data_IF_561912898629
#
_entry.id   IF_561912898629
#
_cell.length_a   1.000
_cell.length_b   1.000
_cell.length_c   1.000
_cell.angle_alpha   90.00
_cell.angle_beta   90.00
_cell.angle_gamma   90.00
#
_symmetry.space_group_name_H-M   'P 1'
#
loop_
_entity.id
_entity.type
_entity.pdbx_description
1 polymer ?
#
# COMPACT_ATOMS: atom_id res chain seq x y z
N UNK A 1 17.46 -2.29 14.70
CA UNK A 1 16.29 -1.29 14.64
C UNK A 1 15.78 -1.25 13.40
N UNK A 2 14.32 -1.46 12.88
CA UNK A 2 13.69 -1.30 11.64
C UNK A 2 14.04 0.58 11.13
N UNK A 3 14.09 0.14 10.35
CA UNK A 3 14.64 1.75 9.42
C UNK A 3 13.51 2.21 8.65
N UNK A 4 12.78 1.36 8.47
CA UNK A 4 11.48 1.92 7.74
C UNK A 4 10.32 2.33 8.62
N UNK A 5 10.06 3.98 8.42
CA UNK A 5 8.88 4.63 8.77
C UNK A 5 7.95 4.80 8.22
N UNK A 6 6.27 4.77 8.50
CA UNK A 6 5.52 5.37 7.37
C UNK A 6 4.97 6.68 7.96
N UNK A 7 4.55 7.25 7.12
CA UNK A 7 4.46 8.22 7.24
C UNK A 7 2.99 9.10 6.33
N UNK A 8 1.86 9.26 6.68
CA UNK A 8 0.93 9.34 6.32
C UNK A 8 0.53 11.05 6.36
N UNK A 9 -0.02 11.42 4.68
CA UNK A 9 0.05 12.68 4.37
C UNK A 9 -2.05 13.07 4.67
N UNK A 10 -2.50 13.75 5.52
CA UNK A 10 -3.93 13.87 5.39
C UNK A 10 -4.08 15.52 4.79
N UNK A 11 -5.44 15.45 4.42
CA UNK A 11 -5.29 16.86 3.43
C UNK A 11 -6.77 17.16 4.25
N UNK A 12 -6.00 18.19 4.84
CA UNK A 12 -7.64 18.87 5.53
C UNK A 12 -8.86 19.88 4.97
N UNK A 13 -8.46 19.42 3.53
CA UNK A 13 -9.53 20.32 2.27
C UNK A 13 -9.32 19.64 1.23
N UNK A 14 -10.09 19.52 0.58
CA UNK A 14 -10.05 19.44 -0.95
C UNK A 14 -8.99 20.40 -1.75
N UNK A 15 -8.17 19.14 -2.72
CA UNK A 15 -7.25 20.32 -3.55
C UNK A 15 -7.16 19.36 -4.80
N UNK A 16 -7.48 20.79 -5.78
CA UNK A 16 -7.61 20.52 -7.28
C UNK A 16 -6.42 20.06 -7.77
N UNK A 17 -5.21 20.61 -7.33
CA UNK A 17 -3.94 20.18 -8.10
C UNK A 17 -2.41 20.66 -7.01
N UNK A 18 -2.04 20.40 -6.13
CA UNK A 18 -0.93 21.00 -5.10
C UNK A 18 0.12 20.14 -5.37
N UNK A 19 1.54 20.72 -5.77
CA UNK A 19 2.98 20.40 -5.18
C UNK A 19 3.79 20.57 -4.28
N UNK A 20 4.00 19.51 -3.94
CA UNK A 20 5.03 19.65 -2.86
C UNK A 20 5.92 18.87 -2.44
N UNK A 21 7.31 19.38 -1.93
CA UNK A 21 8.80 18.27 -2.07
C UNK A 21 8.79 17.96 -0.42
N UNK A 22 8.77 16.76 -0.35
CA UNK A 22 9.54 15.96 1.01
C UNK A 22 10.81 16.15 0.86
N UNK A 23 11.66 16.96 2.01
CA UNK A 23 13.18 16.71 1.78
C UNK A 23 13.57 15.82 3.11
N UNK A 24 14.43 14.42 2.69
CA UNK A 24 14.84 14.04 3.95
C UNK A 24 16.32 14.46 3.96
N UNK A 25 16.90 15.02 5.19
CA UNK A 25 18.23 15.53 5.29
C UNK A 25 19.36 14.52 6.39
N UNK A 26 20.26 14.56 6.02
CA UNK A 26 21.10 13.89 7.35
C UNK A 26 21.51 14.94 8.24
N UNK A 27 21.40 14.65 9.95
CA UNK A 27 21.03 16.27 9.94
C UNK A 27 23.17 17.39 10.62
N UNK A 28 23.61 16.08 10.61
CA UNK A 28 25.28 16.78 10.44
C UNK A 28 26.19 16.59 9.18
N UNK A 29 25.30 15.92 8.12
CA UNK A 29 26.62 15.57 7.09
C UNK A 29 25.69 16.77 6.18
N UNK A 30 26.61 18.03 5.42
CA UNK A 30 26.23 18.90 4.82
C UNK A 30 25.54 18.43 3.46
N UNK A 31 24.90 18.84 2.67
CA UNK A 31 24.43 18.23 1.47
C UNK A 31 23.80 16.67 1.29
N UNK A 32 24.01 15.92 2.33
CA UNK A 32 23.44 14.52 2.32
C UNK A 32 21.63 14.67 2.62
N UNK A 33 21.53 15.27 1.28
CA UNK A 33 19.54 15.03 1.05
C UNK A 33 19.15 14.18 -0.20
N UNK A 34 17.53 13.75 0.41
CA UNK A 34 16.54 13.47 -0.70
C UNK A 34 15.41 13.84 -0.66
N UNK A 35 15.41 14.54 -1.71
CA UNK A 35 13.96 15.15 -2.08
C UNK A 35 13.00 14.23 -2.97
N UNK A 36 12.04 14.67 -2.66
CA UNK A 36 10.49 13.91 -3.02
C UNK A 36 9.73 15.00 -3.70
N UNK A 37 9.35 14.93 -4.96
CA UNK A 37 8.01 16.03 -5.51
C UNK A 37 7.38 15.66 -5.27
N UNK A 38 6.24 15.68 -4.71
CA UNK A 38 4.79 15.09 -4.68
C UNK A 38 3.96 16.06 -5.26
N UNK A 39 3.34 15.34 -6.59
CA UNK A 39 1.69 16.16 -6.83
C UNK A 39 0.99 15.40 -7.20
N UNK A 40 -0.13 15.88 -6.16
CA UNK A 40 -1.66 15.83 -6.09
C UNK A 40 -2.51 16.52 -7.26
N UNK A 41 -3.33 15.48 -7.59
CA UNK A 41 -4.08 16.02 -8.48
C UNK A 41 -6.09 15.23 -8.00
N UNK A 42 -6.99 16.29 -8.49
CA UNK A 42 -8.06 15.72 -7.99
C UNK A 42 -8.18 14.42 -9.49
N UNK A 43 -9.07 13.84 -8.70
CA UNK A 43 -9.63 12.68 -9.89
C UNK A 43 -11.23 12.98 -9.75
N UNK A 44 -11.86 12.07 -10.77
CA UNK A 44 -12.99 12.38 -10.96
C UNK A 44 -14.14 11.85 -9.81
N UNK A 45 -15.37 12.17 -9.07
CA UNK A 45 -16.04 11.73 -8.50
C UNK A 45 -16.22 10.22 -8.25
N UNK A 46 -15.45 9.65 -7.69
CA UNK A 46 -15.60 7.67 -7.89
C UNK A 46 -16.93 7.77 -6.92
N UNK A 47 -18.07 6.76 -7.03
CA UNK A 47 -18.39 6.20 -6.09
C UNK A 47 -18.37 6.13 -4.91
N UNK A 48 -17.13 5.34 -5.03
CA UNK A 48 -16.48 4.95 -3.35
C UNK A 48 -14.94 5.07 -3.40
N UNK A 49 -14.39 5.45 -2.34
CA UNK A 49 -13.19 5.73 -1.97
C UNK A 49 -13.17 4.91 -0.95
N UNK A 50 -11.53 3.81 -0.59
CA UNK A 50 -11.31 3.18 0.24
C UNK A 50 -10.64 4.10 1.39
N UNK A 51 -11.31 4.04 2.49
CA UNK A 51 -10.54 5.15 3.84
C UNK A 51 -10.55 3.87 5.08
N UNK A 52 -9.78 4.43 5.85
CA UNK A 52 -9.10 4.12 6.98
C UNK A 52 -10.41 2.76 7.61
N UNK A 53 -10.05 1.33 7.83
CA UNK A 53 -11.00 0.74 8.48
C UNK A 53 -12.10 0.31 7.49
N UNK A 54 -12.10 0.68 6.54
CA UNK A 54 -12.97 0.01 5.21
C UNK A 54 -12.33 -1.60 5.16
N UNK A 55 -13.22 -2.75 4.82
CA UNK A 55 -13.50 -4.01 4.61
C UNK A 55 -13.60 -4.52 2.94
N UNK A 56 -12.68 -4.90 2.22
CA UNK A 56 -12.88 -5.43 0.87
C UNK A 56 -11.92 -6.40 0.68
N UNK A 57 -12.31 -7.27 -0.36
CA UNK A 57 -11.43 -8.16 -1.16
C UNK A 57 -10.97 -7.18 -2.22
N UNK A 58 -9.53 -7.60 -2.04
CA UNK A 58 -8.35 -6.81 -3.35
C UNK A 58 -7.60 -8.09 -3.91
N UNK A 59 -8.01 -7.82 -5.68
CA UNK A 59 -7.11 -8.84 -6.34
C UNK A 59 -5.45 -8.01 -6.27
N UNK A 60 -4.59 -8.61 -5.72
CA UNK A 60 -3.13 -8.18 -5.79
C UNK A 60 -2.45 -9.26 -6.68
N UNK A 61 -1.03 -8.80 -7.52
CA UNK A 61 -0.45 -9.74 -7.77
C UNK A 61 0.99 -8.76 -6.92
N UNK A 62 2.16 -9.78 -6.86
CA UNK A 62 3.47 -9.13 -6.25
C UNK A 62 4.24 -10.18 -6.75
N UNK A 63 5.79 -9.38 -6.98
CA UNK A 63 6.57 -9.58 -7.63
C UNK A 63 7.85 -9.15 -7.30
N UNK A 64 9.10 -9.82 -7.12
CA UNK A 64 10.14 -9.07 -6.49
C UNK A 64 10.39 -7.71 -7.45
N UNK A 65 11.10 -6.84 -6.87
CA UNK A 65 11.26 -4.82 -7.13
C UNK A 65 12.79 -5.58 -8.37
N UNK A 66 13.66 -6.19 -7.79
CA UNK A 66 15.11 -6.55 -8.70
C UNK A 66 14.82 -7.42 -9.73
N UNK A 67 14.09 -8.54 -9.40
CA UNK A 67 14.12 -9.43 -10.92
C UNK A 67 12.66 -9.12 -11.72
N UNK A 68 12.22 -8.57 -11.10
CA UNK A 68 10.33 -8.69 -11.60
C UNK A 68 10.17 -10.32 -11.65
N UNK A 69 10.80 -11.13 -11.05
CA UNK A 69 10.33 -12.78 -10.57
C UNK A 69 8.40 -12.53 -9.83
N UNK A 70 7.25 -12.83 -10.61
CA UNK A 70 6.25 -12.57 -10.18
C UNK A 70 5.96 -13.86 -8.91
N UNK A 71 5.84 -13.49 -7.74
CA UNK A 71 5.54 -14.79 -6.67
C UNK A 71 4.45 -15.37 -6.10
N UNK A 72 3.09 -14.40 -6.77
CA UNK A 72 1.60 -14.42 -6.56
C UNK A 72 1.16 -13.95 -6.67
N UNK A 73 0.05 -14.49 -7.22
CA UNK A 73 -1.83 -13.42 -7.83
C UNK A 73 -2.97 -14.34 -6.97
N UNK A 74 -3.80 -13.05 -6.33
CA UNK A 74 -5.03 -13.97 -6.17
C UNK A 74 -5.96 -12.67 -5.37
N UNK A 75 -6.42 -13.30 -4.36
CA UNK A 75 -8.11 -12.01 -4.20
C UNK A 75 -7.18 -12.22 -2.42
N UNK A 76 -7.42 -11.53 -1.60
CA UNK A 76 -7.51 -11.38 -0.36
C UNK A 76 -8.34 -10.42 0.44
N UNK A 77 -9.45 -10.81 1.71
CA UNK A 77 -10.08 -9.95 2.74
C UNK A 77 -9.12 -8.87 2.92
N UNK A 78 -9.61 -8.07 3.28
CA UNK A 78 -8.55 -6.67 4.19
C UNK A 78 -9.41 -5.49 4.54
N UNK A 79 -8.58 -5.56 5.76
CA UNK A 79 -9.05 -4.33 6.48
C UNK A 79 -8.25 -2.66 6.64
N UNK A 80 -8.73 -1.73 5.80
CA UNK A 80 -7.49 -0.65 5.09
C UNK A 80 -7.09 0.04 6.18
N UNK A 81 -5.79 0.13 6.19
CA UNK A 81 -5.13 1.00 7.63
C UNK A 81 -4.54 0.07 8.90
N UNK A 82 -5.44 -1.37 9.02
CA UNK A 82 -5.33 -1.93 10.39
C UNK A 82 -3.84 -2.56 10.50
N UNK A 83 -3.50 -2.20 11.41
CA UNK A 83 -2.25 -3.50 11.76
C UNK A 83 -2.27 -4.76 11.58
N UNK A 84 -0.84 -6.12 11.20
CA UNK A 84 -1.51 -7.34 10.99
C UNK A 84 -1.62 -7.39 12.33
N UNK A 85 -2.56 -8.58 12.37
CA UNK A 85 -3.18 -9.31 13.74
C UNK A 85 -2.41 -10.61 14.04
N UNK A 86 -1.15 -10.86 14.23
CA UNK A 86 -0.34 -11.73 13.34
C UNK A 86 -0.07 -12.88 15.24
N UNK A 87 0.15 -11.99 16.14
CA UNK A 87 0.47 -12.56 17.32
C UNK A 87 -0.85 -12.59 18.18
N UNK A 88 -2.29 -12.48 17.76
CA UNK A 88 -3.55 -12.05 18.21
C UNK A 88 -4.22 -13.79 18.09
N UNK A 89 -3.67 -15.04 17.11
CA UNK A 89 -4.47 -16.01 16.68
C UNK A 89 -4.83 -16.19 16.11
N UNK A 90 -5.11 -15.07 15.28
CA UNK A 90 -6.37 -15.16 13.95
C UNK A 90 -5.72 -15.08 13.12
N UNK A 91 -5.04 -16.19 11.99
CA UNK A 91 -3.48 -16.64 11.05
C UNK A 91 -4.18 -15.83 9.44
N UNK A 92 -5.60 -15.91 9.43
CA UNK A 92 -6.27 -15.06 8.48
C UNK A 92 -6.05 -13.25 8.23
N UNK A 93 -5.32 -12.88 9.32
CA UNK A 93 -4.92 -11.37 9.24
C UNK A 93 -3.85 -10.75 9.32
N UNK A 94 -2.52 -12.41 8.83
CA UNK A 94 -1.32 -12.23 8.93
C UNK A 94 -0.80 -11.60 7.78
N UNK A 95 -1.21 -10.21 6.78
CA UNK A 95 -0.50 -9.74 5.87
C UNK A 95 0.34 -8.79 6.59
N UNK A 96 1.12 -8.42 5.49
CA UNK A 96 1.75 -7.35 5.97
C UNK A 96 1.78 -6.11 5.73
N UNK A 97 2.25 -4.95 6.63
CA UNK A 97 1.92 -3.83 7.52
C UNK A 97 1.61 -3.35 5.72
N UNK A 98 2.39 -2.97 4.78
CA UNK A 98 2.18 -2.20 3.36
C UNK A 98 1.31 -3.28 3.14
N UNK A 99 0.65 -4.32 2.96
CA UNK A 99 -0.65 -4.54 2.21
C UNK A 99 -1.72 -3.65 2.35
N UNK A 100 -1.97 -3.73 4.11
CA UNK A 100 -3.16 -3.14 4.67
C UNK A 100 -3.01 -1.28 4.49
N UNK A 101 -2.26 -1.09 4.72
CA UNK A 101 -1.93 0.58 4.16
C UNK A 101 -1.97 0.85 2.48
N UNK A 102 -1.88 0.28 1.52
CA UNK A 102 -1.41 0.17 0.31
C UNK A 102 -2.69 0.54 -0.26
N UNK A 103 -3.48 -0.27 0.79
CA UNK A 103 -5.21 0.07 -0.28
C UNK A 103 -5.68 0.94 0.26
N UNK A 104 -5.68 1.99 0.95
CA UNK A 104 -6.00 3.19 1.68
C UNK A 104 -6.13 4.26 0.03
N UNK A 105 -7.59 5.03 -0.25
CA UNK A 105 -7.46 5.66 -1.41
C UNK A 105 -7.29 5.20 -2.80
N UNK A 106 -7.67 3.48 -2.47
CA UNK A 106 -8.38 2.59 -4.27
C UNK A 106 -9.33 3.13 -3.90
N UNK A 107 -9.99 3.65 -5.41
CA UNK A 107 -11.56 4.10 -5.94
C UNK A 107 -12.39 2.79 -6.71
N UNK A 108 -13.55 2.93 -6.51
CA UNK A 108 -14.07 2.20 -7.80
C UNK A 108 -15.52 3.16 -7.62
N UNK A 109 -16.31 2.08 -9.00
CA UNK A 109 -17.91 2.87 -9.25
C UNK A 109 -18.31 1.83 -8.39
N UNK A 110 -19.73 1.66 -7.54
CA UNK A 110 -20.57 1.35 -6.77
C UNK A 110 -21.26 0.65 -7.33
N UNK A 111 -20.83 0.11 -8.59
CA UNK A 111 -21.89 -1.07 -9.58
C UNK A 111 -20.96 -2.17 -9.90
N UNK A 112 -19.47 -1.69 -10.16
CA UNK A 112 -18.52 -2.12 -10.91
C UNK A 112 -17.54 -2.69 -10.57
N UNK A 113 -17.15 -2.67 -9.38
CA UNK A 113 -15.75 -3.23 -9.00
C UNK A 113 -15.19 -4.27 -9.17
N UNK A 114 -16.36 -5.69 -9.00
CA UNK A 114 -16.46 -6.63 -9.48
C UNK A 114 -16.30 -7.45 -10.89
N UNK A 115 -16.24 -5.96 -12.04
CA UNK A 115 -15.97 -6.17 -13.42
C UNK A 115 -14.59 -4.95 -14.07
N UNK A 116 -13.95 -4.36 -13.30
CA UNK A 116 -12.51 -3.93 -13.68
C UNK A 116 -12.35 -2.36 -13.77
N UNK A 117 -13.56 -1.72 -13.43
CA UNK A 117 -14.00 -0.76 -13.57
C UNK A 117 -13.41 0.54 -12.13
N UNK A 118 -12.10 0.24 -11.81
CA UNK A 118 -11.41 0.85 -10.39
C UNK A 118 -10.27 1.12 -10.34
N UNK A 119 -9.51 1.72 -9.62
CA UNK A 119 -8.01 2.00 -10.11
C UNK A 119 -7.56 0.96 -9.74
N UNK A 120 -5.90 1.47 -9.79
CA UNK A 120 -5.01 0.26 -9.63
C UNK A 120 -3.60 0.98 -8.79
N UNK A 121 -3.36 0.52 -7.48
CA UNK A 121 -2.42 0.86 -6.91
C UNK A 121 -0.98 0.20 -7.19
N UNK A 122 -0.07 0.55 -7.74
CA UNK A 122 1.55 0.05 -7.96
C UNK A 122 2.58 0.51 -6.52
N UNK A 123 2.41 -0.48 -5.39
CA UNK A 123 2.84 0.05 -4.67
C UNK A 123 4.15 -0.65 -3.95
N UNK A 124 5.70 -0.01 -4.05
CA UNK A 124 7.10 -0.65 -3.47
C UNK A 124 7.52 -0.41 -2.19
N UNK A 125 7.19 -1.68 -1.36
CA UNK A 125 7.41 -2.07 0.04
C UNK A 125 8.74 -2.78 0.35
N UNK A 126 9.43 -1.70 1.07
CA UNK A 126 10.63 -2.79 1.77
C UNK A 126 10.53 -3.39 2.51
N UNK A 127 11.30 -4.63 2.87
CA UNK A 127 11.25 -5.28 3.50
C UNK A 127 10.28 -5.51 5.12
N UNK A 128 11.10 -4.38 5.58
CA UNK A 128 10.53 -3.93 6.75
C UNK A 128 9.17 -3.68 7.02
N UNK A 129 8.11 -3.28 6.05
CA UNK A 129 6.58 -3.12 5.52
C UNK A 129 6.28 -4.56 4.97
N UNK A 130 7.06 -5.33 4.61
CA UNK A 130 6.88 -6.82 3.98
C UNK A 130 7.47 -8.03 4.78
N UNK A 131 7.98 -9.25 4.34
CA UNK A 131 8.48 -10.16 4.84
C UNK A 131 10.15 -10.07 5.44
N UNK A 132 10.45 -9.33 6.08
CA UNK A 132 12.20 -9.15 6.93
C UNK A 132 11.96 -10.03 7.86
N UNK A 133 12.96 -10.54 7.78
CA UNK A 133 13.15 -12.28 8.59
C UNK A 133 12.42 -12.67 8.45
N UNK A 134 11.74 -13.23 7.66
CA UNK A 134 10.42 -14.15 7.66
C UNK A 134 11.16 -15.51 6.57
N UNK A 135 11.89 -16.56 7.06
CA UNK A 135 12.64 -17.36 6.39
C UNK A 135 11.47 -18.48 6.11
N UNK A 136 10.58 -18.68 6.47
CA UNK A 136 9.20 -19.23 6.06
C UNK A 136 8.27 -18.62 4.64
N UNK A 137 8.93 -17.51 4.14
CA UNK A 137 8.31 -16.87 3.13
C UNK A 137 9.44 -16.41 1.85
N UNK A 138 10.29 -17.51 1.70
CA UNK A 138 11.03 -17.44 0.69
C UNK A 138 10.07 -17.61 -0.57
N UNK A 139 10.49 -16.76 -2.09
CA UNK A 139 11.50 -16.08 -1.83
C UNK A 139 11.87 -14.58 -1.51
N UNK A 140 9.98 -14.47 -0.71
CA UNK A 140 9.99 -13.00 -0.64
C UNK A 140 10.83 -12.28 0.45
N UNK A 141 11.53 -13.39 1.52
CA UNK A 141 12.23 -13.08 2.91
C UNK A 141 13.01 -11.93 2.50
N UNK A 142 13.30 -10.79 2.85
CA UNK A 142 14.25 -9.58 2.82
C UNK A 142 14.31 -9.15 1.50
N UNK A 143 13.17 -9.26 0.85
CA UNK A 143 13.33 -8.43 -0.68
C UNK A 143 12.38 -7.17 -0.41
N UNK A 144 12.66 -6.17 -1.75
CA UNK A 144 11.42 -5.44 -2.28
C UNK A 144 11.03 -6.00 -2.75
N UNK A 145 9.72 -5.30 -2.75
CA UNK A 145 8.23 -6.31 -3.37
C UNK A 145 7.64 -5.05 -3.73
N UNK A 146 6.69 -5.72 -5.38
CA UNK A 146 6.34 -4.34 -5.65
C UNK A 146 4.33 -5.11 -5.65
N UNK A 147 3.27 -4.55 -5.19
CA UNK A 147 2.94 -4.99 -5.66
C UNK A 147 1.18 -4.46 -6.08
N UNK A 148 0.73 -5.18 -7.12
CA UNK A 148 -0.24 -4.00 -7.69
C UNK A 148 -1.72 -4.37 -6.96
N UNK A 149 -2.11 -3.66 -6.88
CA UNK A 149 -3.83 -3.27 -5.76
C UNK A 149 -5.13 -3.28 -6.40
N UNK A 150 -5.76 -3.82 -6.19
CA UNK A 150 -7.12 -3.35 -7.13
C UNK A 150 -8.46 -3.78 -6.49
N UNK A 151 -9.77 -3.25 -6.53
CA UNK A 151 -10.35 -3.96 -5.82
C UNK A 151 -11.26 -4.88 -6.59
N UNK A 152 -11.38 -6.12 -5.72
CA UNK A 152 -12.41 -6.79 -6.42
C UNK A 152 -13.73 -6.83 -5.98
N UNK A 153 -14.21 -6.66 -4.45
CA UNK A 153 -15.33 -6.70 -3.78
C UNK A 153 -15.26 -6.09 -2.76
N UNK A 154 -16.72 -5.32 -2.39
CA UNK A 154 -16.57 -4.80 -1.04
C UNK A 154 -17.17 -5.34 0.38
N UNK A 155 -16.69 -5.62 1.33
CA UNK A 155 -17.55 -6.73 2.56
C UNK A 155 -17.87 -5.53 2.93
N UNK A 156 -19.54 -5.35 2.61
CA UNK A 156 -20.73 -4.56 2.97
C UNK A 156 -21.07 -5.46 4.63
#
# INVERSE_FOLDING_TARGET
PDSAEMLVLELDSDVDEEVFIVTVSHPTVEGAEVQLEVRLLADDDWALHVDYGNRMNVHYKVWISDTGEQLDEGDLPVTAGSEPTCDAGAPSACYIKGFHWGVIGLDCDIFRCAIGDGTTHTVILPPELAYKDRPDREPANNQWLVFELSINELLI
#
